data_IF_345217873874
#
_entry.id   IF_345217873874
#
_cell.length_a   1.000
_cell.length_b   1.000
_cell.length_c   1.000
_cell.angle_alpha   90.00
_cell.angle_beta   90.00
_cell.angle_gamma   90.00
#
_symmetry.space_group_name_H-M   'P 1'
#
loop_
_entity.id
_entity.type
_entity.pdbx_description
1 polymer ?
#
# COMPACT_ATOMS: atom_id res chain seq x y z
N UNK A 1 -8.04 3.15 -14.32
CA UNK A 1 -6.95 3.15 -14.01
C UNK A 1 -5.90 2.40 -13.41
N UNK A 2 -4.73 2.00 -13.96
CA UNK A 2 -3.83 1.12 -13.57
C UNK A 2 -2.36 1.26 -12.90
N UNK A 3 -1.81 0.96 -12.23
CA UNK A 3 -0.95 1.39 -11.58
C UNK A 3 0.24 -0.29 -11.30
N UNK A 4 1.49 0.04 -11.51
CA UNK A 4 2.31 -0.93 -11.07
C UNK A 4 3.19 -0.50 -10.17
N UNK A 5 3.53 -1.69 -9.76
CA UNK A 5 4.18 -1.56 -8.81
C UNK A 5 5.62 -2.71 -8.61
N UNK A 6 6.91 -2.57 -9.21
CA UNK A 6 7.86 -3.27 -9.38
C UNK A 6 8.91 -3.48 -8.50
N UNK A 7 8.24 -4.57 -7.59
CA UNK A 7 9.76 -5.12 -6.62
C UNK A 7 10.86 -5.61 -6.90
N UNK A 8 12.11 -5.37 -6.65
CA UNK A 8 12.88 -6.04 -6.03
C UNK A 8 13.22 -6.84 -5.04
N UNK A 9 13.71 -7.60 -5.01
CA UNK A 9 14.01 -8.32 -3.66
C UNK A 9 14.01 -7.38 -2.36
N UNK A 10 12.78 -7.72 -1.36
CA UNK A 10 12.16 -6.67 -0.40
C UNK A 10 13.12 -6.25 0.23
N UNK A 11 13.21 -5.07 0.81
CA UNK A 11 14.23 -4.69 1.98
C UNK A 11 13.09 -3.48 2.42
N UNK A 12 12.87 -2.96 3.62
CA UNK A 12 12.22 -2.13 4.44
C UNK A 12 13.39 -0.66 4.08
N UNK A 13 14.38 -0.88 3.37
CA UNK A 13 15.32 -0.14 2.83
C UNK A 13 15.64 0.03 1.41
N UNK A 14 14.91 -0.39 0.92
CA UNK A 14 15.17 -0.22 -0.67
C UNK A 14 14.24 1.27 -1.26
N UNK A 15 14.68 1.38 -2.34
CA UNK A 15 14.08 2.46 -3.17
C UNK A 15 13.26 1.87 -3.91
N UNK A 16 12.03 1.76 -4.84
CA UNK A 16 11.31 1.31 -5.40
C UNK A 16 10.51 2.20 -5.91
N UNK A 17 9.82 2.50 -7.33
CA UNK A 17 9.14 3.16 -8.35
C UNK A 17 7.65 2.64 -8.57
N UNK A 18 6.24 3.25 -8.46
CA UNK A 18 5.08 2.88 -8.95
C UNK A 18 5.06 3.51 -10.65
N UNK A 19 4.99 2.82 -11.75
CA UNK A 19 4.61 3.36 -13.19
C UNK A 19 3.30 3.01 -13.19
N UNK A 20 2.75 4.09 -14.05
CA UNK A 20 1.16 4.17 -15.00
C UNK A 20 1.69 3.19 -16.16
N UNK A 21 0.15 3.14 -16.84
CA UNK A 21 0.28 1.98 -17.60
C UNK A 21 1.31 2.33 -19.08
N UNK A 22 1.72 3.50 -19.31
CA UNK A 22 2.58 3.55 -20.62
C UNK A 22 4.02 3.14 -19.51
N UNK A 23 4.37 2.93 -18.55
CA UNK A 23 5.42 2.36 -18.47
C UNK A 23 6.28 3.70 -17.38
N UNK A 24 5.87 4.44 -17.31
CA UNK A 24 6.10 6.38 -16.79
C UNK A 24 5.91 6.13 -15.24
N UNK A 25 7.31 6.43 -14.48
CA UNK A 25 7.19 6.74 -13.25
C UNK A 25 6.12 7.68 -12.47
N UNK A 26 5.42 7.66 -11.78
CA UNK A 26 4.78 8.27 -11.18
C UNK A 26 5.20 8.76 -9.54
N UNK A 27 5.81 7.86 -9.38
CA UNK A 27 5.89 7.73 -7.43
C UNK A 27 7.10 7.09 -7.36
N UNK A 28 7.99 7.39 -6.38
CA UNK A 28 9.04 6.95 -5.91
C UNK A 28 9.29 6.65 -4.19
N UNK A 29 9.13 5.88 -3.73
CA UNK A 29 8.95 5.14 -2.33
C UNK A 29 10.56 4.67 -1.97
N UNK A 30 10.76 5.38 -0.66
CA UNK A 30 11.79 5.19 -0.01
C UNK A 30 11.29 4.63 1.21
N UNK A 31 12.09 3.84 1.46
CA UNK A 31 12.37 2.82 3.24
C UNK A 31 13.41 3.83 4.03
N UNK A 32 13.06 4.08 5.38
CA UNK A 32 13.31 4.40 6.20
C UNK A 32 13.66 3.82 7.38
N UNK A 33 14.63 3.45 8.36
CA UNK A 33 14.84 3.31 10.13
C UNK A 33 14.87 4.54 11.06
N UNK A 34 13.51 4.41 11.41
CA UNK A 34 13.58 5.46 12.34
C UNK A 34 13.07 4.71 13.69
N UNK A 35 11.57 5.08 14.30
CA UNK A 35 11.37 4.19 15.26
C UNK A 35 10.47 3.03 14.21
N UNK A 36 10.91 2.47 14.02
CA UNK A 36 10.34 0.98 13.35
C UNK A 36 10.50 1.66 11.96
N UNK A 37 9.94 0.51 11.04
CA UNK A 37 9.69 0.81 9.85
C UNK A 37 9.03 2.35 9.13
N UNK A 38 9.65 3.03 8.48
CA UNK A 38 9.20 4.33 7.16
C UNK A 38 9.02 4.41 6.39
N UNK A 39 7.91 4.74 5.65
CA UNK A 39 7.99 4.66 4.05
C UNK A 39 7.41 5.66 3.56
N UNK A 40 8.23 6.35 3.01
CA UNK A 40 7.94 7.86 2.54
C UNK A 40 7.61 7.76 0.56
N UNK A 41 6.76 8.50 0.07
CA UNK A 41 5.92 8.25 -0.97
C UNK A 41 6.61 9.59 -1.39
N UNK A 42 7.28 9.96 -2.54
CA UNK A 42 7.36 11.51 -3.44
C UNK A 42 6.58 11.11 -4.67
N UNK A 43 6.44 12.42 -5.44
CA UNK A 43 6.13 12.58 -6.66
C UNK A 43 7.54 12.56 -7.84
N UNK A 44 7.11 12.91 -8.72
CA UNK A 44 8.14 12.79 -10.01
C UNK A 44 9.09 14.17 -9.40
N UNK A 45 8.61 15.13 -9.48
CA UNK A 45 8.96 16.69 -9.16
C UNK A 45 9.93 16.77 -7.51
N UNK A 46 10.20 15.10 -6.91
CA UNK A 46 10.75 15.09 -5.72
C UNK A 46 9.72 15.91 -4.44
N UNK A 47 8.65 15.82 -4.53
CA UNK A 47 7.61 16.41 -3.10
C UNK A 47 7.09 15.55 -2.39
N UNK A 48 7.55 15.38 -1.15
CA UNK A 48 6.79 14.37 -0.54
C UNK A 48 5.52 14.30 -0.32
N UNK A 49 4.49 12.90 -0.88
CA UNK A 49 3.39 13.44 -1.22
C UNK A 49 2.66 12.64 0.47
N UNK A 50 3.28 11.52 0.53
CA UNK A 50 2.59 10.96 2.13
C UNK A 50 3.77 9.75 3.03
N UNK A 51 3.21 9.40 3.91
CA UNK A 51 4.11 8.87 4.70
C UNK A 51 3.36 7.76 5.41
N UNK A 52 3.76 6.29 5.53
CA UNK A 52 3.40 5.23 6.01
C UNK A 52 4.44 4.80 7.59
N UNK A 53 4.05 4.74 8.63
CA UNK A 53 5.08 4.82 9.59
C UNK A 53 4.36 3.48 10.50
N UNK A 54 4.84 2.82 10.70
CA UNK A 54 4.92 1.32 11.71
C UNK A 54 4.43 1.53 12.97
N UNK A 55 3.88 0.87 13.27
CA UNK A 55 3.10 1.41 15.17
C UNK A 55 3.79 0.09 15.67
N UNK A 56 4.54 0.26 16.48
CA UNK A 56 5.48 -0.89 17.09
C UNK A 56 4.54 -1.24 18.34
N UNK A 57 4.19 -0.26 18.70
CA UNK A 57 2.96 -0.63 20.24
C UNK A 57 1.82 -1.21 20.05
N UNK A 58 1.62 -1.56 18.49
CA UNK A 58 0.24 -2.66 18.34
C UNK A 58 0.67 -4.29 18.52
N UNK A 59 -0.21 -5.09 19.16
CA UNK A 59 0.19 -6.29 19.31
C UNK A 59 0.16 -7.02 17.80
N UNK A 60 -1.00 -6.26 16.88
CA UNK A 60 -1.20 -6.84 15.52
C UNK A 60 -0.65 -5.62 14.71
N UNK A 61 -0.11 -5.80 13.12
CA UNK A 61 0.59 -5.46 12.12
C UNK A 61 -0.52 -3.76 12.40
N UNK A 62 0.28 -2.90 12.39
CA UNK A 62 -0.59 -1.57 12.84
C UNK A 62 0.15 -0.39 11.72
N UNK A 63 -0.41 0.25 10.60
CA UNK A 63 0.48 1.93 9.94
C UNK A 63 -0.02 3.08 9.68
N UNK A 64 0.31 3.66 10.56
CA UNK A 64 -0.29 4.96 10.21
C UNK A 64 0.18 5.64 9.25
N UNK A 65 -0.94 6.85 8.57
CA UNK A 65 -1.05 7.02 7.62
C UNK A 65 -0.84 8.82 7.81
N UNK A 66 0.10 9.25 6.82
CA UNK A 66 0.23 10.77 6.89
C UNK A 66 0.17 11.31 5.88
N UNK A 67 -0.33 12.29 5.37
CA UNK A 67 -0.57 12.80 4.16
C UNK A 67 -0.38 14.38 4.14
N UNK A 68 0.62 15.04 3.63
CA UNK A 68 0.86 16.64 3.66
C UNK A 68 1.33 16.97 5.18
N UNK A 69 2.24 16.11 6.34
CA UNK A 69 2.44 15.63 7.17
C UNK A 69 1.13 15.71 8.59
N UNK A 70 0.13 15.77 7.96
CA UNK A 70 -0.95 15.34 8.53
C UNK A 70 -1.71 13.88 9.15
N UNK A 71 -1.75 13.01 10.25
CA UNK A 71 -2.17 12.43 10.37
C UNK A 71 -3.72 11.89 9.96
N UNK A 72 -3.54 10.67 9.23
CA UNK A 72 -5.22 11.29 8.19
C UNK A 72 -5.99 9.37 9.00
N UNK A 73 -5.19 8.82 9.37
CA UNK A 73 -5.78 7.43 10.02
C UNK A 73 -4.48 5.91 9.76
N UNK A 74 -5.03 5.05 10.20
CA UNK A 74 -4.52 3.70 10.42
C UNK A 74 -4.74 2.79 9.95
N UNK A 75 -4.30 1.69 8.48
CA UNK A 75 -4.35 0.21 8.58
C UNK A 75 -4.09 -0.60 9.72
N UNK A 76 -4.98 -1.66 9.94
CA UNK A 76 -4.91 -2.28 10.85
C UNK A 76 -5.40 -3.53 10.20
N UNK A 77 -4.02 -4.57 10.85
CA UNK A 77 -4.52 -5.92 10.37
C UNK A 77 -5.53 -6.49 10.93
N UNK A 78 -6.02 -7.28 10.56
CA UNK A 78 -7.44 -8.07 11.91
C UNK A 78 -6.52 -9.36 12.33
N UNK A 79 -7.21 -9.70 13.17
CA UNK A 79 -6.85 -10.66 14.44
C UNK A 79 -6.61 -12.32 13.40
N UNK A 80 -7.35 -12.42 12.65
CA UNK A 80 -7.72 -13.61 12.37
C UNK A 80 -6.52 -14.53 11.65
N UNK A 81 -6.56 -15.32 11.81
CA UNK A 81 -5.33 -16.13 11.60
C UNK A 81 -5.63 -16.63 10.24
N UNK A 82 -6.50 -16.98 9.47
CA UNK A 82 -7.45 -17.76 8.48
C UNK A 82 -6.90 -16.50 7.64
N UNK A 83 -7.44 -15.13 7.96
CA UNK A 83 -7.83 -14.15 6.43
C UNK A 83 -6.79 -12.97 6.34
N UNK A 84 -5.83 -12.75 5.24
CA UNK A 84 -5.49 -11.52 5.43
C UNK A 84 -6.43 -10.54 5.60
N UNK A 85 -6.64 -9.87 5.97
CA UNK A 85 -7.96 -8.91 6.04
C UNK A 85 -7.37 -7.46 6.65
N UNK A 86 -7.51 -6.67 6.28
CA UNK A 86 -7.14 -5.30 7.05
C UNK A 86 -8.58 -4.11 7.03
N UNK A 87 -8.53 -3.42 8.27
CA UNK A 87 -9.59 -2.47 8.37
C UNK A 87 -8.37 -0.99 8.33
N UNK A 88 -9.17 -0.12 7.84
CA UNK A 88 -8.46 1.49 7.92
C UNK A 88 -9.49 1.95 8.52
N UNK A 89 -8.87 2.34 9.50
CA UNK A 89 -9.39 3.22 10.66
C UNK A 89 -9.23 4.86 10.05
N UNK A 90 -9.78 5.51 9.11
CA UNK A 90 -9.95 6.58 8.87
C UNK A 90 -11.34 6.88 8.42
N UNK A 91 -12.27 5.85 7.33
CA UNK A 91 -13.31 6.21 6.33
C UNK A 91 -14.06 4.71 6.69
N UNK A 92 -13.95 3.44 7.04
CA UNK A 92 -14.20 2.55 7.34
C UNK A 92 -14.12 1.54 5.82
N UNK A 93 -13.12 1.64 5.42
CA UNK A 93 -12.41 1.03 4.12
C UNK A 93 -11.99 -0.14 4.72
N UNK A 94 -12.09 -1.45 4.15
CA UNK A 94 -11.46 -2.70 4.83
C UNK A 94 -10.89 -3.24 3.21
N UNK A 95 -9.78 -4.40 3.10
CA UNK A 95 -9.09 -4.99 2.41
C UNK A 95 -9.16 -6.38 2.65
N UNK A 96 -9.62 -7.40 1.80
CA UNK A 96 -9.56 -8.98 1.78
C UNK A 96 -8.67 -9.45 1.12
N UNK A 97 -7.28 -10.08 1.83
CA UNK A 97 -6.87 -10.83 0.50
C UNK A 97 -7.27 -12.23 0.28
N UNK A 98 -6.84 -13.10 -0.69
CA UNK A 98 -7.12 -14.34 -0.72
C UNK A 98 -6.10 -15.18 -0.39
N UNK A 99 -6.15 -16.75 0.06
CA UNK A 99 -5.43 -17.78 0.65
C UNK A 99 -4.01 -17.62 0.66
N UNK A 100 -3.69 -17.56 -0.83
CA UNK A 100 -2.48 -17.32 -0.91
C UNK A 100 -1.70 -16.10 -1.39
N UNK A 101 -2.55 -15.03 -0.53
CA UNK A 101 -2.22 -13.22 -1.17
C UNK A 101 -1.52 -12.98 -1.75
N UNK A 102 -2.40 -13.85 -3.28
CA UNK A 102 -1.93 -13.41 -4.54
C UNK A 102 -3.26 -11.91 -4.96
N UNK A 103 -3.58 -11.92 -4.59
CA UNK A 103 -5.02 -10.83 -5.05
C UNK A 103 -5.63 -10.30 -3.37
N UNK A 104 -5.04 -9.22 -3.67
CA UNK A 104 -6.43 -8.11 -2.72
C UNK A 104 -7.37 -7.45 -2.91
N UNK A 105 -8.45 -7.09 -2.43
CA UNK A 105 -9.55 -6.25 -3.33
C UNK A 105 -9.83 -5.59 -2.06
N UNK A 106 -9.64 -3.81 -2.40
CA UNK A 106 -9.77 -2.62 -1.44
C UNK A 106 -11.73 -2.23 -1.83
N UNK A 107 -12.16 -2.20 -0.80
CA UNK A 107 -13.61 -1.68 -0.46
C UNK A 107 -13.97 -0.54 0.07
N UNK A 108 -14.32 0.37 -0.27
CA UNK A 108 -14.83 1.55 0.56
C UNK A 108 -16.12 1.27 1.95
N UNK A 109 -16.28 2.21 2.76
CA UNK A 109 -17.41 1.79 3.56
C UNK A 109 -18.54 1.91 3.49
N UNK A 110 -19.08 1.71 1.78
CA UNK A 110 -20.38 1.23 1.48
C UNK A 110 -20.67 -0.49 0.82
N UNK A 111 -19.00 -1.02 0.95
CA UNK A 111 -18.96 -2.32 0.75
C UNK A 111 -18.76 -2.45 -0.64
N UNK A 112 -18.35 -1.30 -1.75
CA UNK A 112 -18.41 -1.33 -2.93
C UNK A 112 -16.57 -1.14 -3.26
N UNK A 113 -16.40 -2.18 -4.45
CA UNK A 113 -14.51 -2.45 -4.65
C UNK A 113 -14.11 -1.02 -5.53
N UNK A 114 -13.15 -0.47 -4.39
CA UNK A 114 -12.73 0.85 -5.47
C UNK A 114 -11.09 0.38 -5.78
N UNK A 115 -10.54 -0.99 -5.20
CA UNK A 115 -9.36 -1.30 -6.03
C UNK A 115 -8.88 -2.88 -5.80
N UNK A 116 -8.65 -3.70 -6.75
CA UNK A 116 -7.78 -4.73 -6.94
C UNK A 116 -6.59 -5.15 -7.21
N UNK A 117 -5.67 -5.23 -6.42
CA UNK A 117 -4.26 -5.39 -5.97
C UNK A 117 -3.91 -7.13 -6.86
N UNK A 118 -3.31 -6.98 -7.66
CA UNK A 118 -2.75 -8.31 -8.02
C UNK A 118 -1.46 -8.45 -8.41
N UNK A 119 -0.71 -10.11 -7.26
CA UNK A 119 0.50 -10.52 -8.07
C UNK A 119 0.47 -10.84 -9.50
N UNK A 120 1.48 -10.25 -10.31
CA UNK A 120 1.47 -10.79 -11.58
C UNK A 120 3.21 -11.11 -11.49
N UNK A 121 2.73 -12.84 -11.57
CA UNK A 121 4.23 -13.66 -12.00
C UNK A 121 4.39 -13.65 -12.80
N UNK A 122 5.07 -12.50 -13.80
CA UNK A 122 6.07 -12.76 -15.08
C UNK A 122 7.38 -12.41 -14.69
N UNK A 123 8.07 -13.14 -15.33
CA UNK A 123 9.50 -12.89 -15.61
C UNK A 123 10.64 -12.71 -14.59
N UNK A 124 10.47 -13.69 -13.33
CA UNK A 124 10.98 -13.87 -12.14
C UNK A 124 11.24 -12.34 -11.22
N UNK A 125 10.24 -11.20 -11.72
CA UNK A 125 10.24 -10.54 -10.65
C UNK A 125 8.32 -10.04 -10.28
N UNK A 126 8.54 -9.72 -9.02
CA UNK A 126 7.25 -9.57 -8.45
C UNK A 126 7.03 -8.35 -9.08
N UNK A 127 5.54 -8.06 -9.80
CA UNK A 127 5.19 -7.20 -10.43
C UNK A 127 3.49 -6.87 -9.79
N UNK A 128 3.04 -5.93 -8.72
CA UNK A 128 1.80 -5.56 -8.46
C UNK A 128 1.20 -4.96 -9.32
N UNK A 129 0.17 -5.19 -9.69
CA UNK A 129 -0.48 -4.72 -10.52
C UNK A 129 -2.02 -3.70 -9.47
N UNK A 130 -2.18 -3.05 -9.97
CA UNK A 130 -3.02 -1.99 -8.96
C UNK A 130 -4.23 -1.30 -9.81
N UNK A 131 -5.72 -2.19 -10.18
CA UNK A 131 -6.54 -1.54 -10.72
C UNK A 131 -7.27 -0.50 -9.74
N UNK A 132 -7.51 0.53 -9.89
CA UNK A 132 -8.69 2.24 -9.30
C UNK A 132 -9.43 2.25 -9.87
N UNK A 133 -10.78 1.79 -9.66
CA UNK A 133 -11.73 2.23 -9.99
C UNK A 133 -12.20 3.92 -10.03
N UNK A 134 -11.79 4.64 -9.16
CA UNK A 134 -11.82 6.04 -9.06
C UNK A 134 -10.59 6.72 -8.90
N UNK A 135 -9.86 7.96 -9.32
CA UNK A 135 -8.42 8.34 -9.15
C UNK A 135 -8.70 8.91 -8.46
N UNK A 136 -9.65 9.47 -7.67
CA UNK A 136 -9.40 10.54 -6.71
C UNK A 136 -8.96 9.69 -5.78
N UNK A 137 -9.38 8.30 -5.69
CA UNK A 137 -8.54 7.67 -4.57
C UNK A 137 -7.23 7.02 -4.34
N UNK A 138 -7.01 7.55 -5.59
CA UNK A 138 -5.03 6.62 -5.85
C UNK A 138 -4.14 6.80 -4.58
N UNK A 139 -3.96 7.91 -4.12
CA UNK A 139 -3.28 8.42 -3.26
C UNK A 139 -3.61 6.87 -1.88
N UNK A 140 -4.67 7.29 -1.26
CA UNK A 140 -5.05 6.13 -0.27
C UNK A 140 -4.96 4.47 -0.97
N UNK A 141 -5.39 4.42 -1.96
CA UNK A 141 -5.19 3.12 -2.37
C UNK A 141 -3.43 2.56 -2.56
N UNK A 142 -2.56 3.55 -3.14
CA UNK A 142 -1.48 3.24 -3.23
C UNK A 142 -0.51 2.93 -1.46
N UNK A 143 -1.34 3.76 -0.42
CA UNK A 143 -0.68 4.10 0.71
C UNK A 143 -1.24 2.98 1.17
N UNK A 144 -2.12 2.27 1.36
CA UNK A 144 -2.96 0.84 1.40
C UNK A 144 -1.87 -0.63 1.01
N UNK A 145 -1.86 -0.02 0.10
CA UNK A 145 -1.23 -1.03 -1.07
C UNK A 145 0.85 -1.45 -0.61
N UNK A 146 0.81 -0.20 -0.41
CA UNK A 146 2.27 -0.12 0.20
C UNK A 146 2.92 -0.61 1.38
N UNK A 147 1.89 -0.28 2.38
CA UNK A 147 1.55 -1.07 3.46
C UNK A 147 1.54 -2.35 3.53
N UNK A 148 0.97 -3.16 3.07
CA UNK A 148 0.32 -4.71 3.06
C UNK A 148 1.77 -5.13 2.57
N UNK A 149 2.00 -4.84 1.21
CA UNK A 149 3.55 -5.16 0.52
C UNK A 149 4.49 -4.98 1.84
N UNK A 150 4.74 -3.95 2.52
CA UNK A 150 5.95 -3.99 3.49
C UNK A 150 5.72 -4.86 4.26
N UNK A 151 4.50 -5.77 4.72
CA UNK A 151 3.85 -6.28 6.13
C UNK A 151 4.57 -7.48 5.56
N UNK A 152 4.39 -7.91 4.48
CA UNK A 152 4.93 -9.25 4.11
C UNK A 152 6.35 -10.04 3.75
#
# INVERSE_FOLDING_TARGET
MKLYVKQRAFSWFDNYKIFDEDGVAVYTIKGELSWGHCLKMYDMEGKEVCVIRENRDSLLPKFEMYVDGNYIGSINKESDVDKNAYTIDYNGWRVEGDLMETEYRIYNGLGYQVALMSKEVLNQKDTYRIKITNPEDELLILMITVAIDAEK
#
